data_IF_342596119333
#
_entry.id   IF_342596119333
#
_cell.length_a   1.000
_cell.length_b   1.000
_cell.length_c   1.000
_cell.angle_alpha   90.00
_cell.angle_beta   90.00
_cell.angle_gamma   90.00
#
_symmetry.space_group_name_H-M   'P 1'
#
loop_
_entity.id
_entity.type
_entity.pdbx_description
1 polymer ?
#
# COMPACT_ATOMS: atom_id res chain seq x y z
N UNK A 1 -15.82 5.72 4.67
CA UNK A 1 -14.63 6.18 4.30
C UNK A 1 -13.78 5.19 4.33
N UNK A 2 -12.40 4.84 3.57
CA UNK A 2 -11.49 3.58 3.70
C UNK A 2 -10.24 5.05 4.81
N UNK A 3 -10.10 4.22 5.76
CA UNK A 3 -8.57 4.95 6.81
C UNK A 3 -8.25 3.91 7.57
N UNK A 4 -8.80 2.50 7.64
CA UNK A 4 -8.01 1.36 7.96
C UNK A 4 -8.03 0.35 7.34
N UNK A 5 -6.60 -0.33 6.91
CA UNK A 5 -6.76 -1.24 6.17
C UNK A 5 -5.92 -2.90 6.22
N UNK A 6 -6.62 -3.62 6.36
CA UNK A 6 -5.60 -5.05 6.94
C UNK A 6 -5.05 -5.55 5.71
N UNK A 7 -3.98 -5.55 5.54
CA UNK A 7 -3.14 -6.57 4.43
C UNK A 7 -2.90 -7.85 5.22
N UNK A 8 -3.47 -8.92 4.00
CA UNK A 8 -3.34 -10.05 4.07
C UNK A 8 -2.08 -10.93 3.41
N UNK A 9 -1.09 -11.27 3.49
CA UNK A 9 -0.53 -12.09 2.99
C UNK A 9 0.69 -12.96 3.70
N UNK A 10 1.46 -13.44 2.76
CA UNK A 10 2.06 -15.02 3.34
C UNK A 10 3.86 -14.27 4.01
N UNK A 11 4.23 -15.32 4.62
CA UNK A 11 5.55 -14.80 5.39
C UNK A 11 6.64 -14.49 4.68
N UNK A 12 6.54 -15.23 3.15
CA UNK A 12 7.29 -14.74 1.94
C UNK A 12 7.32 -13.35 1.35
N UNK A 13 6.03 -12.93 1.74
CA UNK A 13 5.59 -11.75 1.18
C UNK A 13 5.94 -10.72 1.71
N UNK A 14 6.63 -11.01 3.12
CA UNK A 14 6.32 -9.80 4.49
C UNK A 14 7.13 -8.11 3.74
N UNK A 15 8.17 -8.62 2.79
CA UNK A 15 9.04 -7.64 1.83
C UNK A 15 7.97 -6.50 1.34
N UNK A 16 6.90 -7.34 0.18
CA UNK A 16 5.59 -6.51 -0.52
C UNK A 16 4.73 -5.99 0.79
N UNK A 17 4.44 -6.60 1.48
CA UNK A 17 4.02 -6.36 2.63
C UNK A 17 4.03 -5.18 3.45
N UNK A 18 5.59 -5.16 3.65
CA UNK A 18 6.39 -3.72 4.33
C UNK A 18 6.52 -2.46 3.41
N UNK A 19 7.03 -2.79 1.88
CA UNK A 19 6.87 -1.52 1.26
C UNK A 19 5.01 -1.44 0.87
N UNK A 20 3.77 -1.69 0.96
CA UNK A 20 2.75 -1.56 0.73
C UNK A 20 2.68 -0.77 1.86
N UNK A 21 2.44 -1.12 3.01
CA UNK A 21 2.37 -0.53 4.65
C UNK A 21 3.21 0.69 4.49
N UNK A 22 4.36 1.18 4.34
CA UNK A 22 5.03 1.97 4.11
C UNK A 22 4.40 3.01 3.17
N UNK A 23 3.82 2.97 1.93
CA UNK A 23 3.27 3.77 0.69
C UNK A 23 1.61 3.79 1.14
N UNK A 24 0.66 3.22 2.16
CA UNK A 24 -0.49 3.52 2.93
C UNK A 24 -0.10 4.32 3.86
N UNK A 25 1.13 4.37 4.76
CA UNK A 25 1.00 5.29 5.65
C UNK A 25 1.75 6.43 4.99
N UNK A 26 2.15 6.78 4.08
CA UNK A 26 2.35 8.13 2.92
C UNK A 26 1.17 8.47 3.16
N UNK A 27 -0.05 7.63 2.83
CA UNK A 27 -0.85 8.88 2.34
C UNK A 27 -1.99 8.73 3.57
N UNK A 28 -1.43 8.71 4.78
CA UNK A 28 -1.75 8.54 6.32
C UNK A 28 -3.18 7.67 6.36
N UNK A 29 -2.99 6.29 5.98
CA UNK A 29 -4.07 5.19 5.73
C UNK A 29 -3.42 4.46 7.15
N UNK A 30 -4.01 3.70 8.22
CA UNK A 30 -3.77 2.90 8.93
C UNK A 30 -3.70 1.60 8.83
N UNK A 31 -2.99 0.72 9.10
CA UNK A 31 -2.59 -0.41 8.40
C UNK A 31 -2.18 -1.49 9.94
N UNK A 32 -2.98 -2.31 9.76
CA UNK A 32 -3.16 -3.45 11.22
C UNK A 32 -1.50 -4.89 10.88
N UNK A 33 -0.62 -4.31 9.60
CA UNK A 33 0.51 -4.90 9.41
C UNK A 33 1.08 -5.42 10.41
N UNK A 34 1.40 -4.74 11.77
CA UNK A 34 2.36 -4.81 13.17
C UNK A 34 1.34 -5.30 14.20
N UNK A 35 0.47 -5.15 13.90
CA UNK A 35 -0.67 -6.05 15.29
C UNK A 35 0.10 -7.45 15.73
N UNK A 36 0.63 -8.30 15.27
CA UNK A 36 1.10 -9.62 15.60
C UNK A 36 2.50 -9.88 16.39
N UNK A 37 3.28 -8.38 16.21
CA UNK A 37 4.47 -8.61 17.03
C UNK A 37 4.74 -8.15 18.18
N UNK A 38 4.03 -7.09 18.61
CA UNK A 38 3.74 -6.18 19.99
C UNK A 38 2.50 -6.66 20.53
N UNK A 39 1.60 -7.65 20.47
CA UNK A 39 0.53 -8.16 21.25
C UNK A 39 0.65 -9.30 22.45
N UNK A 40 1.31 -9.19 23.16
CA UNK A 40 1.59 -10.60 23.94
C UNK A 40 0.06 -10.68 24.65
N UNK A 41 0.09 -12.18 24.52
CA UNK A 41 -1.35 -12.63 25.41
C UNK A 41 -2.86 -13.27 24.28
N UNK A 42 -2.46 -12.63 22.92
CA UNK A 42 -3.34 -12.88 22.13
C UNK A 42 -2.56 -14.23 20.70
N UNK A 43 -3.46 -14.92 20.41
CA UNK A 43 -3.16 -15.88 19.35
C UNK A 43 -3.29 -15.03 18.27
N UNK A 44 -2.74 -15.47 17.06
CA UNK A 44 -2.27 -14.88 15.54
C UNK A 44 -3.93 -15.08 15.48
N UNK A 45 -5.07 -15.83 15.50
CA UNK A 45 -6.06 -15.94 14.53
C UNK A 45 -7.06 -14.64 15.56
N UNK A 46 -6.63 -14.56 16.89
CA UNK A 46 -7.81 -13.07 17.19
C UNK A 46 -7.08 -12.13 16.73
N UNK A 47 -5.85 -11.60 16.42
CA UNK A 47 -5.20 -10.46 15.98
C UNK A 47 -5.60 -10.81 14.45
N UNK A 48 -5.89 -11.33 13.57
CA UNK A 48 -6.34 -11.70 12.01
C UNK A 48 -7.97 -11.32 12.31
N UNK A 49 -8.28 -11.86 13.18
CA UNK A 49 -9.93 -11.48 13.13
C UNK A 49 -10.21 -10.43 13.77
N UNK A 50 -9.20 -9.12 14.93
CA UNK A 50 -9.27 -8.47 15.58
C UNK A 50 -9.22 -7.37 13.94
N UNK A 51 -7.87 -7.18 13.41
CA UNK A 51 -7.63 -6.68 11.96
C UNK A 51 -8.47 -6.24 10.77
N UNK A 52 -8.96 -7.76 10.47
CA UNK A 52 -10.09 -7.67 9.63
C UNK A 52 -11.44 -7.35 9.95
N UNK A 53 -11.95 -7.12 10.86
CA UNK A 53 -13.21 -6.88 11.57
C UNK A 53 -12.68 -4.94 11.78
N UNK A 54 -11.85 -4.67 11.60
CA UNK A 54 -11.53 -3.20 12.29
C UNK A 54 -11.13 -2.80 11.41
N UNK A 55 -11.10 -3.06 10.25
CA UNK A 55 -10.43 -2.58 8.66
C UNK A 55 -11.80 -1.95 7.88
N UNK A 56 -11.71 -0.76 7.05
CA UNK A 56 -12.49 -0.51 6.31
C UNK A 56 -12.14 -1.09 4.85
N UNK A 57 -11.00 -1.80 4.84
CA UNK A 57 -10.32 -2.68 3.46
C UNK A 57 -9.54 -3.53 3.66
N UNK A 58 -9.50 -4.69 3.00
CA UNK A 58 -8.80 -5.54 2.91
C UNK A 58 -8.06 -5.51 1.97
N UNK A 59 -6.48 -5.74 1.82
CA UNK A 59 -5.87 -5.26 0.20
C UNK A 59 -4.98 -7.04 0.49
N UNK A 60 -4.90 -7.46 -0.42
CA UNK A 60 -4.77 -9.28 -0.28
C UNK A 60 -3.66 -9.35 -1.54
N UNK A 61 -2.42 -9.72 -0.80
CA UNK A 61 -1.30 -9.66 -1.67
C UNK A 61 -1.08 -11.07 -1.85
N UNK A 62 -1.49 -11.65 -3.09
CA UNK A 62 -1.75 -12.89 -3.89
C UNK A 62 -0.47 -13.24 -4.84
N UNK A 63 0.86 -13.60 -4.13
CA UNK A 63 2.05 -13.82 -5.19
C UNK A 63 1.61 -15.12 -5.36
N UNK A 64 3.00 -16.05 -5.80
CA UNK A 64 2.71 -17.89 -6.31
C UNK A 64 2.79 -18.23 -4.85
N UNK A 65 3.43 -17.72 -3.54
CA UNK A 65 3.16 -18.09 -2.46
C UNK A 65 1.87 -17.66 -1.84
N UNK A 66 2.05 -16.62 -2.10
CA UNK A 66 0.31 -15.75 -1.28
C UNK A 66 -1.06 -16.85 -1.81
N UNK A 67 -1.01 -17.34 -2.62
CA UNK A 67 -2.49 -17.75 -3.69
C UNK A 67 -2.10 -19.37 -3.07
N UNK A 68 -0.73 -19.69 -3.28
CA UNK A 68 -0.89 -20.97 -2.24
C UNK A 68 -1.28 -21.11 -0.72
N UNK A 69 -1.44 -20.04 0.08
CA UNK A 69 -1.05 -19.88 1.87
C UNK A 69 -1.94 -20.12 1.78
N UNK A 70 -2.32 -21.61 3.13
CA UNK A 70 -3.74 -21.53 3.82
C UNK A 70 -4.49 -20.45 4.95
N UNK A 71 -2.78 -19.88 5.27
CA UNK A 71 -3.73 -18.76 5.91
C UNK A 71 -4.03 -17.14 5.52
N UNK A 72 -3.12 -17.04 4.31
CA UNK A 72 -3.92 -16.52 3.42
C UNK A 72 -5.47 -16.34 2.74
N UNK A 73 -5.72 -17.73 2.55
CA UNK A 73 -6.82 -17.89 2.12
C UNK A 73 -7.97 -18.11 3.17
N UNK A 74 -7.60 -18.51 4.27
CA UNK A 74 -8.76 -18.11 5.34
C UNK A 74 -9.04 -16.93 5.54
N UNK A 75 -7.95 -16.30 5.54
CA UNK A 75 -8.07 -14.44 5.62
C UNK A 75 -8.55 -14.02 4.67
N UNK A 76 -8.49 -14.44 3.53
CA UNK A 76 -9.54 -13.97 2.28
C UNK A 76 -10.98 -14.73 2.57
N UNK A 77 -11.17 -15.48 3.14
CA UNK A 77 -12.19 -16.40 3.20
C UNK A 77 -13.08 -15.37 4.36
N UNK A 78 -12.06 -15.06 5.36
CA UNK A 78 -13.03 -14.44 6.69
C UNK A 78 -13.26 -12.99 6.27
N UNK A 79 -12.71 -12.59 5.57
CA UNK A 79 -12.83 -11.11 4.68
C UNK A 79 -14.35 -10.94 3.87
N UNK A 80 -14.49 -12.14 3.01
CA UNK A 80 -15.69 -12.30 2.00
C UNK A 80 -17.13 -12.72 2.91
N UNK A 81 -16.56 -13.38 4.00
CA UNK A 81 -17.65 -13.72 5.33
C UNK A 81 -18.27 -12.76 5.65
N UNK A 82 -17.69 -11.37 6.18
CA UNK A 82 -17.82 -9.76 6.71
C UNK A 82 -18.27 -9.31 5.58
N UNK A 83 -17.66 -9.65 4.70
CA UNK A 83 -18.54 -8.65 3.48
C UNK A 83 -17.71 -7.34 3.08
N UNK A 84 -16.34 -7.79 3.63
CA UNK A 84 -15.52 -6.60 3.49
C UNK A 84 -15.35 -6.15 1.82
N UNK A 85 -15.05 -5.04 1.83
CA UNK A 85 -14.41 -4.18 0.51
C UNK A 85 -12.62 -4.96 0.38
N UNK A 86 -12.63 -5.73 -0.42
CA UNK A 86 -11.24 -6.39 -1.00
C UNK A 86 -10.50 -5.92 -2.28
N UNK A 87 -9.12 -5.54 -2.20
CA UNK A 87 -8.20 -5.04 -3.17
C UNK A 87 -7.24 -6.24 -3.29
N UNK A 88 -7.37 -7.18 -4.55
CA UNK A 88 -6.52 -8.01 -4.75
C UNK A 88 -5.14 -7.92 -5.59
N UNK A 89 -3.86 -7.74 -4.75
CA UNK A 89 -2.70 -7.10 -5.27
C UNK A 89 -2.45 -8.77 -6.28
N UNK A 90 -2.47 -9.26 -7.65
CA UNK A 90 -2.00 -10.67 -8.38
C UNK A 90 -0.85 -10.57 -8.62
N UNK A 91 0.10 -11.51 -8.48
CA UNK A 91 1.31 -11.82 -8.82
C UNK A 91 1.00 -12.39 -11.14
N UNK A 92 1.00 -11.56 -12.03
CA UNK A 92 1.46 -11.80 -12.84
C UNK A 92 1.95 -13.28 -13.39
N UNK A 93 0.36 -14.16 -13.82
CA UNK A 93 1.23 -15.62 -13.98
C UNK A 93 0.16 -16.04 -13.16
N UNK A 94 -0.81 -15.51 -11.72
CA UNK A 94 -1.08 -16.44 -10.40
C UNK A 94 -2.82 -16.10 -10.99
N UNK A 95 -3.96 -17.07 -10.63
CA UNK A 95 -5.07 -16.96 -10.21
C UNK A 95 -5.93 -16.48 -8.60
N UNK A 96 -6.69 -15.90 -9.28
CA UNK A 96 -8.19 -15.10 -8.42
C UNK A 96 -8.17 -16.47 -7.12
N UNK A 97 -8.41 -16.83 -5.65
CA UNK A 97 -8.79 -17.71 -5.36
C UNK A 97 -10.54 -17.97 -5.57
N UNK A 98 -10.83 -18.55 -5.24
CA UNK A 98 -12.79 -18.81 -6.32
C UNK A 98 -13.31 -17.88 -5.31
N UNK A 99 -13.04 -17.98 -3.94
CA UNK A 99 -14.27 -17.00 -3.68
C UNK A 99 -14.58 -15.33 -3.66
N UNK A 100 -13.43 -14.89 -4.10
CA UNK A 100 -12.97 -13.46 -5.06
C UNK A 100 -12.49 -13.09 -6.18
N UNK A 101 -12.48 -14.38 -6.72
CA UNK A 101 -12.77 -14.63 -8.60
C UNK A 101 -13.27 -13.90 -9.82
N UNK A 102 -14.25 -13.34 -8.91
CA UNK A 102 -15.19 -12.30 -9.65
C UNK A 102 -14.31 -10.77 -9.43
N UNK A 103 -13.90 -10.53 -8.56
CA UNK A 103 -12.79 -9.25 -7.98
C UNK A 103 -11.68 -8.92 -9.57
N UNK A 104 -12.44 -7.35 -9.69
CA UNK A 104 -10.60 -6.73 -10.18
C UNK A 104 -9.24 -7.18 -9.61
N UNK A 105 -8.62 -7.25 -10.00
CA UNK A 105 -7.07 -7.62 -9.16
C UNK A 105 -6.24 -6.56 -9.85
N UNK A 106 -5.48 -5.59 -8.81
CA UNK A 106 -4.36 -4.65 -9.29
C UNK A 106 -3.11 -5.98 -9.75
N UNK A 107 -2.76 -5.99 -10.83
CA UNK A 107 -1.66 -6.71 -11.49
C UNK A 107 -0.32 -6.53 -11.15
N UNK A 108 0.75 -7.51 -10.92
CA UNK A 108 1.87 -6.77 -10.14
C UNK A 108 3.11 -7.93 -10.73
N UNK A 109 4.08 -7.64 -11.24
CA UNK A 109 5.73 -8.22 -10.50
C UNK A 109 6.23 -7.97 -10.00
N UNK A 110 7.34 -8.75 -9.37
CA UNK A 110 8.19 -8.04 -8.33
C UNK A 110 9.32 -6.84 -8.74
N UNK A 111 8.98 -6.72 -10.18
CA UNK A 111 9.94 -5.67 -10.69
C UNK A 111 9.43 -4.63 -10.99
N UNK A 112 8.11 -4.56 -11.11
CA UNK A 112 7.09 -3.36 -11.25
C UNK A 112 6.35 -3.15 -10.01
N UNK A 113 6.24 -3.96 -9.03
CA UNK A 113 5.53 -3.66 -7.94
C UNK A 113 5.10 -2.21 -7.62
N UNK A 114 5.88 -1.17 -7.37
CA UNK A 114 5.81 0.27 -7.49
C UNK A 114 5.01 0.56 -8.30
N UNK A 115 4.64 0.28 -9.41
CA UNK A 115 3.27 0.66 -10.38
C UNK A 115 1.90 0.16 -9.56
N UNK A 116 2.21 -1.20 -9.32
CA UNK A 116 1.07 -1.90 -8.36
C UNK A 116 0.43 -1.25 -7.15
N UNK A 117 1.68 -0.44 -6.20
CA UNK A 117 1.74 0.69 -5.38
C UNK A 117 0.53 1.38 -5.70
N UNK A 118 1.34 2.68 -6.88
CA UNK A 118 0.64 3.03 -7.13
C UNK A 118 -0.93 2.95 -7.46
N UNK A 119 -1.35 1.80 -8.56
CA UNK A 119 -2.69 1.46 -8.87
C UNK A 119 -3.37 1.38 -7.58
N UNK A 120 -2.86 1.04 -6.25
CA UNK A 120 -3.54 1.03 -5.25
C UNK A 120 -4.00 2.16 -4.51
N UNK A 121 -2.64 3.39 -4.58
CA UNK A 121 -3.11 4.70 -4.35
C UNK A 121 -4.48 5.12 -5.12
N UNK A 122 -4.34 5.12 -6.38
CA UNK A 122 -5.49 5.57 -7.22
C UNK A 122 -6.77 4.88 -6.97
N UNK A 123 -6.46 3.36 -6.91
CA UNK A 123 -7.97 2.53 -6.16
C UNK A 123 -8.62 3.39 -5.17
N UNK A 124 -7.86 3.97 -4.18
CA UNK A 124 -8.54 4.53 -2.70
C UNK A 124 -9.13 5.46 -3.30
N UNK A 125 -8.08 6.03 -3.45
CA UNK A 125 -8.15 7.66 -3.99
C UNK A 125 -9.56 7.98 -4.08
N UNK A 126 -9.53 6.79 -4.99
CA UNK A 126 -11.40 6.59 -5.96
C UNK A 126 -12.76 6.38 -5.13
N UNK A 127 -12.27 6.01 -4.19
CA UNK A 127 -13.15 5.42 -2.85
C UNK A 127 -13.41 6.14 -1.86
N UNK A 128 -12.26 7.34 -1.49
CA UNK A 128 -12.94 7.78 -0.12
C UNK A 128 -11.41 9.07 -0.72
N UNK A 129 -11.79 10.29 -0.27
CA UNK A 129 -10.62 11.37 -0.14
C UNK A 129 -9.23 11.15 0.31
N UNK A 130 -8.16 10.90 -0.33
CA UNK A 130 -7.18 11.43 0.30
C UNK A 130 -6.14 12.68 0.24
N UNK A 131 -6.65 13.37 1.37
CA UNK A 131 -5.81 14.60 0.75
C UNK A 131 -4.65 15.39 1.02
N UNK A 132 -4.30 14.32 2.21
CA UNK A 132 -2.66 14.44 3.01
C UNK A 132 -1.68 13.68 2.61
N UNK A 133 -0.52 13.79 2.45
CA UNK A 133 0.92 12.99 1.96
C UNK A 133 2.06 13.53 3.16
N UNK A 134 2.24 12.11 3.62
CA UNK A 134 3.74 11.98 4.73
C UNK A 134 4.86 12.12 4.24
N UNK A 135 5.32 12.67 4.12
CA UNK A 135 7.03 12.71 3.06
C UNK A 135 8.26 13.08 4.64
N UNK A 136 8.63 11.72 4.49
CA UNK A 136 9.87 11.80 5.41
C UNK A 136 11.19 12.53 4.60
N UNK A 137 11.63 14.23 4.76
CA UNK A 137 12.41 14.49 3.94
C UNK A 137 14.28 13.57 3.80
N UNK A 138 14.51 13.21 2.68
CA UNK A 138 15.46 12.40 2.68
C UNK A 138 16.99 13.57 2.85
N UNK A 139 16.74 14.63 3.00
CA UNK A 139 17.82 15.92 3.47
C UNK A 139 18.06 15.88 4.82
N UNK A 140 16.67 15.79 5.60
CA UNK A 140 16.63 16.69 7.02
C UNK A 140 16.31 15.29 7.82
N UNK A 141 15.84 14.33 7.46
CA UNK A 141 15.17 13.06 7.80
C UNK A 141 13.71 14.08 8.72
N UNK A 142 13.13 14.86 8.79
CA UNK A 142 12.04 15.49 9.26
C UNK A 142 10.91 14.93 8.53
N UNK A 143 9.56 14.48 9.38
CA UNK A 143 8.35 13.98 8.90
C UNK A 143 7.52 15.43 8.41
N UNK A 144 7.03 15.83 7.53
CA UNK A 144 6.57 16.89 7.26
C UNK A 144 4.85 16.10 6.58
N UNK A 145 3.58 16.93 6.86
CA UNK A 145 2.27 16.60 5.87
C UNK A 145 1.90 17.58 5.42
N UNK A 146 1.62 17.21 3.82
CA UNK A 146 1.37 18.29 3.00
C UNK A 146 0.45 17.69 2.35
N UNK A 147 -0.29 18.81 1.45
CA UNK A 147 -2.03 18.28 0.39
C UNK A 147 -0.97 17.31 -0.79
N UNK A 148 -1.63 15.82 -1.35
CA UNK A 148 -1.45 15.01 -2.05
C UNK A 148 -1.49 16.15 -3.34
N UNK A 149 -0.95 16.03 -4.70
CA UNK A 149 -1.52 16.24 -5.87
C UNK A 149 -2.58 16.27 -6.71
N UNK A 150 -3.28 16.93 -7.40
CA UNK A 150 -4.69 16.54 -8.11
C UNK A 150 -4.02 15.27 -8.80
N UNK A 151 -5.14 14.52 -8.99
CA UNK A 151 -5.14 13.64 -10.02
C UNK A 151 -4.62 13.66 -11.23
N UNK A 152 -5.06 14.81 -11.85
CA UNK A 152 -4.88 15.42 -12.96
C UNK A 152 -2.95 15.48 -13.45
N UNK A 153 -2.65 16.01 -12.22
CA UNK A 153 -1.06 16.87 -12.08
C UNK A 153 -0.11 15.08 -11.99
N UNK A 154 -0.67 14.19 -11.38
CA UNK A 154 -0.28 13.23 -10.64
C UNK A 154 -0.23 12.31 -12.43
N UNK A 155 -1.36 12.65 -13.18
CA UNK A 155 -1.28 11.54 -14.34
C UNK A 155 -0.55 12.05 -15.35
N UNK A 156 -0.67 13.04 -15.27
CA UNK A 156 0.47 14.31 -16.53
C UNK A 156 2.09 13.92 -16.22
N UNK A 157 2.45 13.97 -14.67
CA UNK A 157 4.05 13.53 -14.21
C UNK A 157 4.03 12.32 -14.82
N UNK A 158 3.25 11.14 -14.69
CA UNK A 158 3.35 10.19 -15.12
C UNK A 158 3.34 9.56 -16.50
N UNK A 159 2.54 10.20 -17.56
CA UNK A 159 2.92 10.52 -18.76
C UNK A 159 3.85 11.16 -19.19
N UNK A 160 4.40 12.06 -18.73
CA UNK A 160 5.59 12.78 -19.24
C UNK A 160 6.60 12.41 -18.83
N UNK A 161 6.95 11.19 -17.66
CA UNK A 161 7.64 10.55 -16.74
C UNK A 161 8.90 11.33 -16.32
N UNK A 162 7.97 11.93 -15.62
CA UNK A 162 8.60 13.36 -14.83
C UNK A 162 8.03 12.84 -13.37
N UNK A 163 8.79 13.71 -12.41
CA UNK A 163 8.81 13.27 -10.96
C UNK A 163 7.53 14.42 -10.96
N UNK A 164 7.55 14.60 -9.59
CA UNK A 164 6.51 15.39 -8.95
C UNK A 164 7.48 16.17 -8.01
N UNK A 165 7.26 17.53 -7.89
CA UNK A 165 8.22 18.89 -7.29
C UNK A 165 7.53 19.21 -6.09
N UNK A 166 7.97 19.34 -5.21
CA UNK A 166 7.48 19.51 -3.41
C UNK A 166 8.95 20.08 -2.92
N UNK A 167 8.76 21.12 -1.68
CA UNK A 167 9.68 21.97 -0.99
C UNK A 167 9.62 21.23 0.43
N UNK A 168 10.77 20.93 1.73
CA UNK A 168 10.88 20.49 2.72
C UNK A 168 10.37 21.78 3.70
N UNK A 169 9.31 21.96 4.30
CA UNK A 169 8.60 22.43 4.99
C UNK A 169 9.75 22.91 6.48
N UNK A 170 10.83 22.13 6.98
CA UNK A 170 11.89 22.22 7.83
C UNK A 170 13.05 22.71 7.19
N UNK A 171 13.36 22.42 5.94
CA UNK A 171 15.01 22.67 5.65
C UNK A 171 15.08 22.98 3.95
N UNK A 172 13.75 23.60 3.21
CA UNK A 172 13.58 24.37 2.11
C UNK A 172 13.95 23.93 1.06
N UNK A 173 14.53 22.43 1.33
CA UNK A 173 15.03 21.88 -0.11
C UNK A 173 14.14 21.53 -0.80
N UNK A 174 14.39 21.35 -2.24
CA UNK A 174 13.17 21.00 -3.04
C UNK A 174 13.06 19.28 -3.28
N UNK A 175 12.45 18.73 -3.01
CA UNK A 175 12.09 17.36 -3.20
C UNK A 175 11.38 16.93 -4.26
N UNK A 176 11.98 15.27 -4.96
CA UNK A 176 11.22 14.75 -5.98
C UNK A 176 10.37 13.87 -5.57
N UNK A 177 9.45 13.73 -5.95
CA UNK A 177 8.54 12.20 -5.53
C UNK A 177 8.09 11.56 -6.73
N UNK A 178 7.87 10.25 -6.71
CA UNK A 178 7.90 9.71 -7.60
C UNK A 178 6.35 9.69 -7.99
N UNK A 179 5.82 9.79 -8.85
CA UNK A 179 4.14 10.13 -9.06
C UNK A 179 3.43 8.72 -8.94
N UNK A 180 4.00 7.65 -9.37
CA UNK A 180 3.30 6.30 -8.57
C UNK A 180 3.10 6.10 -7.24
N UNK A 181 4.48 6.43 -6.71
CA UNK A 181 3.76 6.17 -4.88
C UNK A 181 3.85 7.49 -4.19
N UNK A 182 4.09 8.23 -4.44
CA UNK A 182 4.21 9.32 -4.07
C UNK A 182 5.51 9.77 -2.78
N UNK A 183 6.28 9.07 -2.89
CA UNK A 183 7.58 9.09 -2.30
C UNK A 183 8.69 9.86 -2.17
N UNK A 184 9.17 10.23 -1.46
CA UNK A 184 10.87 10.75 -2.31
C UNK A 184 11.35 10.09 -3.05
N UNK A 185 11.89 10.27 -4.03
CA UNK A 185 12.99 9.64 -4.63
C UNK A 185 14.42 10.60 -3.89
N UNK A 186 15.35 9.50 -3.88
CA UNK A 186 16.45 9.19 -3.09
C UNK A 186 17.03 10.20 -4.65
N UNK A 187 18.01 11.37 -4.66
CA UNK A 187 18.51 11.43 -5.57
C UNK A 187 20.10 10.71 -4.95
N UNK A 188 20.33 9.95 -6.18
CA UNK A 188 21.11 9.19 -6.06
C UNK A 188 22.54 10.02 -5.92
N UNK A 189 23.47 10.03 -5.20
CA UNK A 189 24.90 10.93 -5.17
C UNK A 189 25.32 10.95 -6.20
N UNK A 190 25.49 12.11 -7.42
CA UNK A 190 25.91 12.61 -8.67
C UNK A 190 27.18 11.81 -8.31
N UNK A 191 26.66 11.04 -9.23
CA UNK A 191 28.24 10.40 -9.64
C UNK A 191 29.52 11.32 -10.46
N UNK A 192 30.50 11.79 -9.73
CA UNK A 192 31.75 12.44 -10.31
C UNK A 192 31.83 12.33 -11.36
#
# INVERSE_FOLDING_TARGET
>A
MISRIYIAHCERDEKLAQELARTLWAVELENFSFLSKKTVGLSRAELINFGINHSDCVIAILSQEGVESPAVNQEVGLAVGRGQLIIPLLETGEELPVLIRHLHSIRFSRKNYENALGQVIHTIRQLTRLNWLKIKCPNCGEVMTQYIAPEEEVETALLAGNALKTICTYCEQHLSLNPQTLRPILADSAQP
#
